data_IF_154394914765
#
_entry.id   IF_154394914765
#
_cell.length_a   1.000
_cell.length_b   1.000
_cell.length_c   1.000
_cell.angle_alpha   90.00
_cell.angle_beta   90.00
_cell.angle_gamma   90.00
#
_symmetry.space_group_name_H-M   'P 1'
#
loop_
_entity.id
_entity.type
_entity.pdbx_description
1 polymer ?
#
# COMPACT_ATOMS: atom_id res chain seq x y z
N UNK A 1 -8.93 -24.67 3.30
CA UNK A 1 -9.39 -23.22 3.98
C UNK A 1 -9.34 -22.23 3.69
N UNK A 2 -10.66 -21.41 4.12
CA UNK A 2 -11.04 -20.03 3.40
C UNK A 2 -10.27 -19.06 4.17
N UNK A 3 -9.58 -18.26 3.20
CA UNK A 3 -8.57 -17.17 3.60
C UNK A 3 -9.31 -16.38 4.84
N UNK A 4 -8.55 -15.62 5.87
CA UNK A 4 -9.76 -15.05 6.32
C UNK A 4 -9.70 -13.23 5.34
N UNK A 5 -10.99 -12.69 4.83
CA UNK A 5 -10.90 -11.75 4.01
C UNK A 5 -10.04 -10.49 4.70
N UNK A 6 -9.43 -9.79 3.87
CA UNK A 6 -8.62 -9.04 4.03
C UNK A 6 -7.05 -8.95 5.36
N UNK A 7 -6.28 -10.08 4.89
CA UNK A 7 -5.17 -10.97 5.86
C UNK A 7 -4.75 -11.69 4.62
N UNK A 8 -3.52 -11.12 3.95
CA UNK A 8 -2.77 -11.69 3.30
C UNK A 8 -3.79 -12.66 2.36
N UNK A 9 -5.15 -11.78 1.80
CA UNK A 9 -6.43 -12.39 0.78
C UNK A 9 -5.61 -12.28 -0.70
N UNK A 10 -4.96 -13.58 -1.00
CA UNK A 10 -4.96 -13.65 -2.45
C UNK A 10 -5.94 -13.26 -3.61
N UNK A 11 -6.22 -12.39 -4.45
CA UNK A 11 -7.31 -12.18 -5.23
C UNK A 11 -6.61 -13.07 -6.91
N UNK A 12 -7.60 -13.55 -7.40
CA UNK A 12 -7.11 -14.56 -8.64
C UNK A 12 -8.18 -14.56 -9.87
N UNK A 13 -7.72 -13.62 -10.47
CA UNK A 13 -8.36 -13.19 -12.09
C UNK A 13 -7.96 -13.37 -12.88
N UNK A 14 -7.37 -14.89 -12.95
CA UNK A 14 -6.13 -15.43 -14.53
C UNK A 14 -5.74 -14.55 -15.04
N UNK A 15 -4.92 -13.63 -14.36
CA UNK A 15 -3.48 -12.42 -14.79
C UNK A 15 -2.33 -13.35 -13.83
N UNK A 16 -1.10 -13.30 -14.64
CA UNK A 16 0.53 -13.69 -14.29
C UNK A 16 1.08 -13.75 -13.34
N UNK A 17 0.73 -12.63 -12.41
CA UNK A 17 1.13 -11.87 -11.10
C UNK A 17 0.50 -12.23 -9.55
N UNK A 18 0.99 -12.40 -8.80
CA UNK A 18 0.09 -12.09 -7.78
C UNK A 18 -0.59 -10.89 -7.02
N UNK A 19 -1.59 -10.68 -6.47
CA UNK A 19 -2.49 -9.25 -6.13
C UNK A 19 -3.08 -10.04 -4.77
N UNK A 20 -2.24 -9.36 -3.90
CA UNK A 20 -2.73 -10.06 -2.40
C UNK A 20 -3.06 -8.09 -1.67
N UNK A 21 -4.20 -8.39 -0.88
CA UNK A 21 -5.08 -7.73 -0.07
C UNK A 21 -5.05 -7.64 1.42
N UNK A 22 -4.31 -6.79 2.25
CA UNK A 22 -4.06 -6.94 3.66
C UNK A 22 -4.99 -5.87 4.35
N UNK A 23 -4.92 -5.59 5.84
CA UNK A 23 -5.28 -4.87 6.86
C UNK A 23 -4.20 -3.97 7.33
N UNK A 24 -3.47 -4.17 6.69
CA UNK A 24 -1.88 -4.06 7.78
C UNK A 24 -1.91 -2.29 7.58
N UNK A 25 -1.69 -1.54 8.48
CA UNK A 25 -2.02 -0.38 8.87
C UNK A 25 -0.82 0.71 9.70
N UNK A 26 -0.11 -0.55 9.80
CA UNK A 26 0.96 0.25 11.50
C UNK A 26 2.68 -0.54 10.34
N UNK A 27 3.51 0.14 11.34
CA UNK A 27 5.09 -0.14 10.49
C UNK A 27 5.29 -1.63 10.63
N UNK A 28 4.86 -2.20 12.07
CA UNK A 28 5.22 -3.55 12.36
C UNK A 28 4.35 -4.41 11.38
N UNK A 29 2.73 -4.09 11.02
CA UNK A 29 1.93 -5.17 10.17
C UNK A 29 2.55 -4.65 8.87
N UNK A 30 3.14 -3.81 8.15
CA UNK A 30 3.27 -3.49 7.04
C UNK A 30 5.04 -4.04 6.42
N UNK A 31 5.60 -3.75 7.58
CA UNK A 31 7.14 -4.72 7.41
C UNK A 31 6.74 -6.47 7.38
N UNK A 32 5.88 -6.67 8.32
CA UNK A 32 5.77 -8.21 8.17
C UNK A 32 5.37 -8.84 7.13
N UNK A 33 3.91 -8.30 6.39
CA UNK A 33 3.88 -8.86 4.96
C UNK A 33 4.40 -8.13 4.04
N UNK A 34 5.31 -7.28 3.80
CA UNK A 34 6.23 -6.95 2.57
C UNK A 34 7.40 -8.16 3.19
N UNK A 35 8.13 -8.57 4.03
CA UNK A 35 8.86 -9.63 4.54
C UNK A 35 8.36 -10.90 4.16
N UNK A 36 6.86 -11.03 4.16
CA UNK A 36 6.57 -12.32 3.54
C UNK A 36 6.42 -12.31 2.07
N UNK A 37 5.94 -11.33 1.73
CA UNK A 37 6.15 -11.00 0.17
C UNK A 37 7.66 -11.41 -0.15
N UNK A 38 8.50 -10.88 0.38
CA UNK A 38 9.97 -10.73 0.07
C UNK A 38 10.39 -12.34 0.13
N UNK A 39 9.79 -13.25 1.04
CA UNK A 39 10.27 -14.43 0.93
C UNK A 39 9.46 -15.24 0.30
N UNK A 40 8.57 -15.08 -0.80
CA UNK A 40 8.27 -16.00 -1.85
C UNK A 40 8.06 -14.94 -3.16
N UNK A 41 8.56 -13.90 -3.38
CA UNK A 41 8.87 -12.73 -4.59
C UNK A 41 9.53 -13.84 -5.65
N UNK A 42 9.21 -13.70 -6.67
CA UNK A 42 9.52 -14.84 -8.34
C UNK A 42 10.06 -13.38 -8.64
N UNK A 43 9.65 -12.28 -8.85
CA UNK A 43 10.06 -11.12 -9.89
C UNK A 43 9.91 -9.65 -8.63
N UNK A 44 9.61 -8.52 -8.96
CA UNK A 44 8.90 -7.38 -8.19
C UNK A 44 7.76 -7.08 -6.95
N UNK A 45 8.44 -6.68 -5.87
CA UNK A 45 7.13 -6.40 -5.25
C UNK A 45 6.56 -4.35 -5.30
N UNK A 46 5.43 -4.83 -6.03
CA UNK A 46 4.76 -3.03 -5.85
C UNK A 46 4.00 -3.62 -4.52
N UNK A 47 4.18 -2.04 -4.34
CA UNK A 47 3.14 -2.17 -3.15
C UNK A 47 2.46 -0.80 -2.74
N UNK A 48 1.38 -1.00 -2.28
CA UNK A 48 0.40 0.30 -2.74
C UNK A 48 -0.09 0.52 -1.45
N UNK A 49 -0.72 1.66 -0.95
CA UNK A 49 -0.75 2.35 0.55
C UNK A 49 -0.90 3.79 1.00
N UNK A 50 -1.28 3.41 2.06
CA UNK A 50 -1.32 5.14 2.18
C UNK A 50 -1.75 5.04 4.51
N UNK A 51 -1.87 6.22 4.30
CA UNK A 51 -2.19 6.66 6.07
C UNK A 51 -3.92 6.84 6.15
N UNK A 52 -4.16 6.70 7.54
CA UNK A 52 -5.79 7.42 8.00
C UNK A 52 -4.97 8.71 8.67
N UNK A 53 -5.93 10.14 8.41
CA UNK A 53 -6.05 10.71 8.91
C UNK A 53 -6.75 11.09 10.61
N UNK A 54 -6.36 12.20 10.78
CA UNK A 54 -6.96 12.39 12.48
C UNK A 54 -6.63 10.91 13.16
N UNK A 55 -5.27 10.46 13.33
CA UNK A 55 -4.70 9.70 13.54
C UNK A 55 -3.53 9.82 14.33
N UNK A 56 -2.41 8.57 14.24
CA UNK A 56 -0.80 8.79 14.68
C UNK A 56 -0.58 9.04 13.26
N UNK A 57 -0.17 10.36 13.25
CA UNK A 57 1.43 11.20 12.15
C UNK A 57 2.23 10.64 12.04
N UNK A 58 2.95 10.13 13.45
CA UNK A 58 3.57 9.43 13.61
C UNK A 58 4.81 8.74 12.79
N UNK A 59 3.69 7.30 12.47
CA UNK A 59 3.53 6.55 12.01
C UNK A 59 3.77 6.44 10.51
N UNK A 60 3.94 7.54 9.42
CA UNK A 60 3.83 8.09 8.35
C UNK A 60 5.01 8.05 7.76
N UNK A 61 6.18 8.74 8.34
CA UNK A 61 6.98 8.55 7.30
C UNK A 61 7.84 7.29 7.96
N UNK A 62 7.42 6.57 9.16
CA UNK A 62 7.82 5.15 9.10
C UNK A 62 7.65 4.09 8.45
N UNK A 63 6.43 4.28 7.99
CA UNK A 63 5.62 3.04 6.95
C UNK A 63 5.72 3.39 5.88
N UNK A 64 6.19 4.90 5.28
CA UNK A 64 6.88 5.61 3.83
C UNK A 64 8.41 4.40 4.00
N UNK A 65 9.12 4.12 4.89
CA UNK A 65 10.70 4.05 4.87
C UNK A 65 10.45 2.12 4.59
N UNK A 66 9.59 1.95 5.34
CA UNK A 66 9.81 0.62 5.44
C UNK A 66 9.01 -0.11 3.88
N UNK A 67 8.05 0.53 3.05
CA UNK A 67 7.48 0.48 1.97
C UNK A 67 8.41 0.39 0.94
N UNK A 68 9.46 1.35 1.05
CA UNK A 68 10.62 1.82 0.11
C UNK A 68 11.81 0.68 0.31
N UNK A 69 11.94 0.04 1.46
CA UNK A 69 13.05 -0.92 2.25
C UNK A 69 12.78 -2.31 1.31
N UNK A 70 11.52 -2.42 1.19
CA UNK A 70 11.03 -4.22 1.06
C UNK A 70 10.86 -4.29 -0.34
N UNK A 71 9.90 -2.80 -1.08
CA UNK A 71 9.41 -2.52 -2.56
C UNK A 71 10.13 -2.51 -3.51
N UNK A 72 10.02 -2.62 -4.57
CA UNK A 72 10.86 -2.21 -5.85
C UNK A 72 10.15 -1.13 -6.76
N UNK A 73 8.60 -0.99 -6.37
CA UNK A 73 7.69 0.09 -6.89
C UNK A 73 6.93 0.04 -5.94
N UNK A 74 6.59 1.65 -5.28
CA UNK A 74 5.75 2.22 -4.56
C UNK A 74 5.04 3.37 -5.10
N UNK A 75 3.85 2.94 -4.34
CA UNK A 75 2.72 3.98 -4.53
C UNK A 75 2.16 4.45 -3.51
N UNK A 76 2.13 5.73 -3.05
CA UNK A 76 1.57 6.42 -1.75
C UNK A 76 0.43 6.73 -2.49
N UNK A 77 -0.41 6.34 -1.64
CA UNK A 77 -2.00 7.17 -1.98
C UNK A 77 -2.71 7.41 -0.89
N UNK A 78 -3.68 8.16 -0.97
CA UNK A 78 -4.86 8.01 0.08
C UNK A 78 -5.36 6.86 0.88
N UNK A 79 -6.15 7.06 1.90
CA UNK A 79 -6.71 5.83 2.80
C UNK A 79 -7.76 6.58 3.18
N UNK A 80 -7.48 6.31 4.79
CA UNK A 80 -8.72 7.25 5.00
C UNK A 80 -8.81 8.39 5.96
N UNK A 81 -8.63 9.66 4.96
CA UNK A 81 -8.13 11.13 5.23
C UNK A 81 -8.70 11.39 6.17
N UNK A 82 -10.02 11.27 6.48
CA UNK A 82 -11.16 11.97 7.25
C UNK A 82 -11.19 13.32 7.35
N UNK A 83 -10.74 14.07 8.14
CA UNK A 83 -10.48 15.94 8.29
C UNK A 83 -9.53 16.27 7.41
N UNK A 84 -8.35 16.00 7.83
CA UNK A 84 -7.28 16.28 7.21
C UNK A 84 -6.95 16.29 5.47
N UNK A 85 -5.94 17.06 5.51
CA UNK A 85 -5.64 16.96 3.87
C UNK A 85 -5.33 15.82 3.21
N UNK A 86 -5.89 15.17 2.15
CA UNK A 86 -5.03 13.97 2.16
C UNK A 86 -3.47 14.01 0.91
N UNK A 87 -3.47 15.41 0.34
CA UNK A 87 -2.43 15.51 0.13
C UNK A 87 -1.07 15.67 0.86
N UNK A 88 -1.55 16.46 2.57
CA UNK A 88 -0.47 16.58 3.37
C UNK A 88 -0.42 15.30 4.07
N UNK A 89 -1.03 14.15 3.99
CA UNK A 89 -1.26 12.75 4.91
C UNK A 89 -0.15 11.95 3.55
N UNK A 90 -0.11 12.18 2.23
CA UNK A 90 1.08 11.56 1.59
C UNK A 90 2.05 12.31 1.49
N UNK A 91 2.18 13.26 1.39
CA UNK A 91 3.66 13.77 1.64
C UNK A 91 4.74 13.81 2.89
N UNK A 92 3.31 13.32 4.07
CA UNK A 92 4.21 12.96 5.18
C UNK A 92 5.31 11.35 5.22
N UNK A 93 3.96 10.89 4.40
CA UNK A 93 4.33 9.38 3.77
C UNK A 93 5.82 9.55 2.74
N UNK A 94 5.60 10.29 1.93
CA UNK A 94 6.63 10.17 0.73
C UNK A 94 8.11 10.83 1.11
N UNK A 95 8.05 11.22 2.70
CA UNK A 95 8.95 11.70 3.01
C UNK A 95 10.05 10.73 3.84
N UNK A 96 9.42 9.94 4.25
CA UNK A 96 9.45 8.26 4.50
C UNK A 96 10.26 7.68 3.64
N UNK A 97 9.66 7.80 2.28
CA UNK A 97 10.04 7.01 1.16
C UNK A 97 11.23 7.29 0.58
N UNK A 98 11.06 8.69 0.51
CA UNK A 98 12.38 9.06 0.14
C UNK A 98 13.84 8.82 0.60
N UNK A 99 14.27 8.43 2.16
CA UNK A 99 14.62 8.68 3.06
C UNK A 99 14.67 7.03 2.82
N UNK A 100 14.00 6.29 2.58
CA UNK A 100 14.45 4.66 2.79
C UNK A 100 14.08 3.83 1.32
N UNK A 101 14.51 5.14 0.24
CA UNK A 101 14.37 4.77 -1.45
C UNK A 101 15.65 3.78 -1.92
N UNK A 102 16.07 2.53 -2.18
CA UNK A 102 17.13 2.15 -2.39
C UNK A 102 17.13 1.91 -3.84
N UNK A 103 18.69 1.95 -4.43
CA UNK A 103 18.97 1.99 -5.75
C UNK A 103 18.17 1.19 -6.75
N UNK A 104 17.51 1.64 -7.86
CA UNK A 104 16.75 1.07 -8.92
C UNK A 104 15.83 0.40 -8.54
N UNK A 105 15.35 0.68 -7.34
CA UNK A 105 13.60 1.13 -7.09
C UNK A 105 12.93 2.40 -7.38
N UNK A 106 11.72 2.33 -7.45
CA UNK A 106 10.96 3.48 -8.14
C UNK A 106 9.52 3.69 -6.58
N UNK A 107 8.89 4.91 -7.09
CA UNK A 107 7.90 5.35 -6.47
C UNK A 107 7.42 6.34 -7.45
N UNK A 108 5.96 6.25 -6.92
CA UNK A 108 4.84 7.14 -7.58
C UNK A 108 3.91 7.75 -6.45
N UNK A 109 3.25 9.07 -6.34
CA UNK A 109 2.60 9.53 -5.47
C UNK A 109 1.24 10.01 -6.39
N UNK A 110 0.08 8.81 -6.29
CA UNK A 110 -1.08 9.26 -6.69
C UNK A 110 -2.23 9.21 -5.05
N UNK A 111 -2.81 10.58 -5.30
CA UNK A 111 -3.70 11.19 -4.25
C UNK A 111 -5.08 9.75 -4.17
N UNK A 112 -5.47 9.49 -5.50
CA UNK A 112 -6.44 8.75 -5.88
C UNK A 112 -6.44 7.07 -5.81
N UNK A 113 -6.73 6.32 -4.40
CA UNK A 113 -6.72 5.26 -3.93
C UNK A 113 -6.98 4.14 -5.72
N UNK A 114 -8.03 4.55 -6.21
CA UNK A 114 -8.53 4.01 -7.08
C UNK A 114 -7.46 3.83 -8.42
N UNK A 115 -7.02 4.91 -8.34
CA UNK A 115 -6.62 5.12 -9.50
C UNK A 115 -4.80 4.88 -9.46
N UNK A 116 -4.41 4.80 -7.88
CA UNK A 116 -2.95 4.44 -7.66
C UNK A 116 -3.49 2.77 -7.70
N UNK A 117 -3.92 2.34 -7.13
CA UNK A 117 -4.26 0.55 -7.77
C UNK A 117 -4.45 0.36 -8.92
N UNK A 118 -5.18 1.09 -9.91
CA UNK A 118 -4.63 0.65 -11.72
C UNK A 118 -3.75 0.49 -11.71
N UNK A 119 -3.13 1.68 -11.53
CA UNK A 119 -1.00 2.34 -12.30
C UNK A 119 -0.63 0.75 -11.66
N UNK A 120 -0.71 0.60 -10.31
CA UNK A 120 0.08 -0.38 -9.76
C UNK A 120 -0.06 -2.24 -10.20
N UNK A 121 -1.80 -1.92 -10.41
CA UNK A 121 -2.01 -3.16 -11.33
C UNK A 121 -1.36 -2.69 -13.11
N UNK A 122 -1.62 -2.32 -13.76
CA UNK A 122 -1.10 -2.18 -14.80
C UNK A 122 0.02 -2.20 -15.17
N UNK A 123 0.93 -1.37 -14.52
CA UNK A 123 2.32 -1.90 -13.89
C UNK A 123 2.97 -3.26 -13.75
N UNK A 124 1.97 -4.12 -13.18
CA UNK A 124 2.68 -5.61 -12.88
C UNK A 124 3.04 -6.53 -14.01
N UNK A 125 4.34 -6.74 -13.62
CA UNK A 125 4.34 -7.66 -15.08
C UNK A 125 4.56 -9.31 -14.18
N UNK A 126 4.66 -10.31 -15.38
CA UNK A 126 4.46 -11.85 -14.79
C UNK A 126 5.55 -12.23 -13.72
N UNK A 127 4.91 -12.84 -12.55
CA UNK A 127 5.52 -13.14 -11.49
C UNK A 127 6.13 -11.75 -10.09
N UNK A 128 5.40 -10.79 -10.83
CA UNK A 128 5.07 -9.79 -9.70
C UNK A 128 4.58 -10.15 -8.26
N UNK A 129 4.94 -9.78 -7.63
CA UNK A 129 3.63 -9.42 -6.73
C UNK A 129 3.46 -8.14 -6.23
N UNK A 130 1.61 -7.54 -6.61
CA UNK A 130 1.17 -6.38 -5.88
C UNK A 130 0.57 -6.58 -4.44
N UNK A 131 0.81 -5.97 -3.79
CA UNK A 131 0.54 -5.56 -2.52
C UNK A 131 -0.20 -4.37 -2.15
N UNK A 132 -1.84 -4.60 -2.42
CA UNK A 132 -2.54 -3.75 -1.56
C UNK A 132 -2.90 -3.37 0.12
N UNK A 133 -1.76 -2.63 1.26
CA UNK A 133 -2.07 -2.59 2.39
C UNK A 133 -3.36 -1.13 2.63
N UNK A 134 -3.57 -1.45 4.17
CA UNK A 134 -4.06 -0.31 4.96
C UNK A 134 -5.99 -0.68 5.08
N UNK A 135 -6.20 -1.55 4.09
CA UNK A 135 -7.97 -1.94 4.42
C UNK A 135 -8.60 -2.97 4.43
N UNK A 136 -7.35 -3.89 3.48
CA UNK A 136 -8.33 -5.62 3.85
C UNK A 136 -9.60 -5.70 3.64
N UNK A 137 -10.61 -5.71 4.43
CA UNK A 137 -11.60 -6.22 4.12
C UNK A 137 -12.69 -4.63 4.09
N UNK A 138 -12.39 -3.84 4.63
CA UNK A 138 -12.66 -2.26 4.50
C UNK A 138 -13.21 -2.13 3.25
N UNK A 139 -14.46 -2.19 2.96
CA UNK A 139 -15.27 -1.85 1.35
C UNK A 139 -15.40 -0.37 1.24
N UNK A 140 -14.55 0.96 2.21
CA UNK A 140 -14.97 2.24 2.01
C UNK A 140 -13.97 3.03 2.39
N UNK A 141 -14.51 4.16 2.15
CA UNK A 141 -13.42 5.26 1.98
C UNK A 141 -13.47 6.38 3.00
N UNK A 142 -12.91 6.83 4.12
CA UNK A 142 -14.00 8.14 4.72
C UNK A 142 -13.31 9.46 4.01
N UNK A 143 -13.90 10.57 3.67
CA UNK A 143 -13.38 11.65 3.34
C UNK A 143 -14.11 12.76 4.31
N UNK A 144 -13.61 13.90 4.50
CA UNK A 144 -13.49 14.74 5.32
C UNK A 144 -15.59 15.28 5.74
N UNK A 145 -16.28 14.95 4.55
CA UNK A 145 -17.75 15.20 4.24
C UNK A 145 -18.84 14.06 4.06
N UNK A 146 -18.11 12.79 3.65
CA UNK A 146 -18.36 11.72 3.10
C UNK A 146 -17.80 10.40 3.50
N UNK A 147 -18.54 9.70 4.18
CA UNK A 147 -17.89 7.98 3.00
C UNK A 147 -18.27 7.67 1.97
N UNK A 148 -17.63 6.56 0.83
CA UNK A 148 -17.36 6.71 -0.06
C UNK A 148 -17.20 4.84 -0.31
N UNK A 149 -18.16 3.88 -1.12
CA UNK A 149 -18.12 2.76 -1.31
C UNK A 149 -17.64 2.42 -2.69
#
# INVERSE_FOLDING_TARGET
FSAVPGRFELIEEGQPFAVVVDYAHTPDGLENILQTAKAIQENRIIVVFGCGGDRDATKRPIMGRIAAQYGDVVYVTSDNPRTEDPVQIVKDVEAGVKEGLREGSHYEVIVDRREAIQHAIQNAKPGDIVLIAGKGHEDYQILKDKTIH
#
